data_IF_788977901333
#
_entry.id   IF_788977901333
#
_cell.length_a   1.000
_cell.length_b   1.000
_cell.length_c   1.000
_cell.angle_alpha   90.00
_cell.angle_beta   90.00
_cell.angle_gamma   90.00
#
_symmetry.space_group_name_H-M   'P 1'
#
loop_
_entity.id
_entity.type
_entity.pdbx_description
1 polymer ?
#
# COMPACT_ATOMS: atom_id res chain seq x y z
N UNK A 1 10.74 -18.96 -19.77
CA UNK A 1 10.73 -18.50 -18.75
C UNK A 1 9.72 -19.12 -17.54
N UNK A 2 9.74 -19.21 -16.61
CA UNK A 2 8.49 -19.73 -15.92
C UNK A 2 7.76 -18.49 -15.26
N UNK A 3 6.75 -19.05 -15.44
CA UNK A 3 5.81 -17.61 -14.73
C UNK A 3 6.04 -17.74 -13.00
N UNK A 4 6.50 -16.86 -12.43
CA UNK A 4 6.36 -17.08 -11.04
C UNK A 4 5.13 -16.82 -10.53
N UNK A 5 4.48 -17.90 -10.29
CA UNK A 5 3.90 -17.83 -9.31
C UNK A 5 3.74 -17.49 -7.63
N UNK A 6 2.61 -16.70 -7.33
CA UNK A 6 2.78 -15.79 -5.72
C UNK A 6 2.02 -17.20 -5.02
N UNK A 7 2.90 -17.21 -3.91
CA UNK A 7 1.63 -18.03 -3.04
C UNK A 7 0.24 -17.76 -2.54
N UNK A 8 -0.44 -18.58 -2.24
CA UNK A 8 -2.18 -18.39 -2.02
C UNK A 8 -2.27 -17.15 -1.24
N UNK A 9 -1.59 -16.59 -0.68
CA UNK A 9 -1.44 -15.27 0.21
C UNK A 9 -0.35 -14.29 0.12
N UNK A 10 -0.13 -14.07 -0.74
CA UNK A 10 1.21 -13.17 -0.92
C UNK A 10 0.92 -12.04 -0.54
N UNK A 11 2.36 -11.26 0.42
CA UNK A 11 2.49 -9.71 0.71
C UNK A 11 2.26 -9.08 -0.62
N UNK A 12 1.60 -7.79 0.18
CA UNK A 12 1.55 -6.81 -1.04
C UNK A 12 2.51 -6.38 -1.47
N UNK A 13 3.63 -6.01 -0.78
CA UNK A 13 5.10 -6.14 -1.47
C UNK A 13 5.35 -6.96 -2.66
N UNK A 14 5.13 -8.18 -2.74
CA UNK A 14 5.61 -9.81 -3.35
C UNK A 14 4.41 -8.94 -4.44
N UNK A 15 3.42 -8.86 -4.38
CA UNK A 15 2.23 -8.09 -5.33
C UNK A 15 3.31 -7.12 -6.34
N UNK A 16 3.56 -6.15 -5.55
CA UNK A 16 3.86 -4.75 -5.97
C UNK A 16 5.45 -5.25 -7.02
N UNK A 17 6.46 -6.01 -6.24
CA UNK A 17 7.90 -6.40 -6.78
C UNK A 17 7.28 -7.70 -7.88
N UNK A 18 6.56 -8.26 -8.12
CA UNK A 18 5.78 -9.10 -9.50
C UNK A 18 5.40 -7.72 -10.66
N UNK A 19 4.69 -6.98 -10.04
CA UNK A 19 4.31 -6.01 -11.59
C UNK A 19 5.49 -5.31 -11.44
N UNK A 20 6.17 -4.71 -10.48
CA UNK A 20 7.48 -3.75 -10.96
C UNK A 20 8.58 -4.28 -12.25
N UNK A 21 8.70 -5.88 -11.76
CA UNK A 21 9.67 -6.81 -12.80
C UNK A 21 8.74 -6.89 -14.12
N UNK A 22 7.72 -6.70 -14.44
CA UNK A 22 7.14 -6.43 -16.01
C UNK A 22 7.90 -5.59 -16.28
N UNK A 23 7.74 -5.87 -18.18
CA UNK A 23 9.02 -5.15 -18.75
C UNK A 23 7.98 -4.10 -19.27
N UNK A 24 6.51 -4.30 -19.59
CA UNK A 24 5.75 -3.61 -20.77
C UNK A 24 4.14 -3.44 -20.01
N UNK A 25 3.95 -2.17 -20.06
CA UNK A 25 2.18 -1.68 -19.72
C UNK A 25 1.67 -3.18 -19.39
N UNK A 26 1.15 -3.09 -20.47
CA UNK A 26 0.59 -4.91 -20.82
C UNK A 26 0.75 -6.07 -19.85
N UNK A 27 1.45 -5.99 -19.47
CA UNK A 27 2.43 -6.88 -18.77
C UNK A 27 1.60 -6.88 -17.02
N UNK A 28 2.08 -5.67 -16.70
CA UNK A 28 1.86 -5.28 -15.26
C UNK A 28 0.64 -4.99 -15.06
N UNK A 29 -0.45 -4.44 -16.11
CA UNK A 29 -1.96 -4.02 -16.33
C UNK A 29 -1.99 -5.91 -16.04
N UNK A 30 -1.91 -6.60 -16.72
CA UNK A 30 -2.57 -8.22 -16.41
C UNK A 30 -2.03 -8.99 -14.84
N UNK A 31 -0.65 -8.73 -14.34
CA UNK A 31 -0.15 -9.01 -13.40
C UNK A 31 -1.18 -8.37 -12.11
N UNK A 32 -1.23 -6.90 -12.23
CA UNK A 32 -2.25 -6.50 -11.08
C UNK A 32 -3.85 -6.81 -11.41
N UNK A 33 -4.32 -7.13 -12.53
CA UNK A 33 -5.77 -7.72 -12.22
C UNK A 33 -5.88 -9.09 -12.07
N UNK A 34 -4.68 -9.72 -11.92
CA UNK A 34 -4.72 -11.06 -11.30
C UNK A 34 -4.37 -11.38 -9.97
N UNK A 35 -3.77 -10.49 -9.04
CA UNK A 35 -4.05 -10.30 -7.84
C UNK A 35 -4.31 -9.16 -7.31
N UNK A 36 -5.76 -8.75 -8.00
CA UNK A 36 -6.97 -7.73 -7.72
C UNK A 36 -7.41 -8.18 -5.96
N UNK A 37 -7.43 -7.20 -5.00
CA UNK A 37 -7.59 -6.95 -3.84
C UNK A 37 -8.22 -5.99 -3.34
N UNK A 38 -8.85 -5.73 -2.44
CA UNK A 38 -9.36 -4.59 -1.45
C UNK A 38 -8.34 -3.62 -0.79
N UNK A 39 -7.13 -4.43 -0.17
CA UNK A 39 -6.12 -3.58 0.09
C UNK A 39 -5.02 -3.35 -0.59
N UNK A 40 -5.09 -3.95 -2.05
CA UNK A 40 -4.44 -3.34 -2.88
C UNK A 40 -4.90 -2.40 -3.56
N UNK A 41 -6.25 -2.65 -3.76
CA UNK A 41 -6.88 -0.71 -4.67
C UNK A 41 -6.67 0.12 -3.52
N UNK A 42 -6.89 0.00 -2.12
CA UNK A 42 -6.99 0.43 -0.68
C UNK A 42 -5.41 1.42 -0.71
N UNK A 43 -4.63 0.89 -0.89
CA UNK A 43 -3.01 1.48 -1.38
C UNK A 43 -2.74 2.18 -2.46
N UNK A 44 -3.19 1.48 -3.62
CA UNK A 44 -2.77 1.92 -4.54
C UNK A 44 -3.93 3.79 -4.98
N UNK A 45 -4.78 3.62 -4.14
CA UNK A 45 -5.88 4.77 -4.14
C UNK A 45 -5.03 5.86 -3.19
N UNK A 46 -4.72 5.85 -2.29
CA UNK A 46 -3.85 6.28 -1.07
C UNK A 46 -2.88 7.03 -1.64
N UNK A 47 -1.93 6.46 -2.49
CA UNK A 47 -0.84 6.36 -3.15
C UNK A 47 -0.74 7.32 -5.21
N UNK A 48 -2.04 7.42 -5.22
CA UNK A 48 -2.50 7.70 -6.50
C UNK A 48 -3.31 8.58 -6.80
N UNK A 49 -4.43 8.63 -6.09
CA UNK A 49 -5.05 9.65 -5.87
C UNK A 49 -4.84 11.09 -5.37
N UNK A 50 -4.42 11.96 -6.37
CA UNK A 50 -4.23 13.24 -5.75
C UNK A 50 -5.35 14.12 -4.68
N UNK A 51 -6.28 13.70 -4.68
CA UNK A 51 -7.36 14.37 -3.56
C UNK A 51 -7.41 13.79 -2.04
N UNK A 52 -6.44 12.49 -2.15
CA UNK A 52 -6.50 11.51 -0.76
C UNK A 52 -5.18 12.34 -0.57
N UNK A 53 -5.35 13.37 0.97
CA UNK A 53 -4.66 13.99 1.70
C UNK A 53 -4.06 12.78 2.91
N UNK A 54 -2.81 12.53 3.20
CA UNK A 54 -2.28 12.31 4.10
C UNK A 54 -2.27 13.07 5.70
N UNK A 55 -2.76 12.45 6.59
CA UNK A 55 -2.76 13.32 8.09
C UNK A 55 -1.53 12.86 8.75
N UNK A 56 -0.49 12.86 8.13
CA UNK A 56 0.90 12.25 8.80
C UNK A 56 1.74 13.26 8.38
N UNK A 57 3.12 13.30 9.25
CA UNK A 57 4.28 13.86 8.89
C UNK A 57 4.77 13.41 7.19
N UNK A 58 5.16 14.01 6.65
CA UNK A 58 5.96 13.22 4.85
C UNK A 58 7.42 12.86 5.79
N UNK A 59 8.16 12.25 5.11
CA UNK A 59 9.04 11.26 5.23
C UNK A 59 9.44 10.14 6.22
N UNK A 60 10.85 9.94 6.59
CA UNK A 60 11.04 8.95 6.84
C UNK A 60 10.50 8.61 8.44
N UNK A 61 9.90 7.43 8.82
CA UNK A 61 9.00 6.81 10.36
C UNK A 61 10.06 5.88 10.82
N UNK A 62 10.31 6.70 12.00
CA UNK A 62 10.58 5.94 13.11
C UNK A 62 10.28 4.92 13.53
N UNK A 63 10.54 3.43 13.23
CA UNK A 63 9.65 2.22 14.33
C UNK A 63 10.40 1.48 14.07
N UNK A 64 10.03 0.30 15.44
CA UNK A 64 10.83 -0.68 14.89
C UNK A 64 10.53 -1.89 14.36
N UNK A 65 11.64 -2.19 13.41
CA UNK A 65 10.85 -3.60 12.33
C UNK A 65 10.59 -4.59 12.94
N UNK A 66 9.43 -5.47 12.82
CA UNK A 66 9.16 -6.80 13.32
C UNK A 66 10.37 -7.73 13.03
N UNK A 67 10.58 -8.24 14.26
CA UNK A 67 11.79 -9.32 13.88
C UNK A 67 11.17 -10.69 13.77
N UNK A 68 10.10 -11.10 14.05
CA UNK A 68 9.25 -12.00 13.64
C UNK A 68 9.74 -12.66 12.08
N UNK A 69 9.40 -14.33 11.72
CA UNK A 69 10.06 -14.96 10.45
C UNK A 69 8.80 -14.41 9.86
N UNK A 70 8.89 -14.36 8.79
CA UNK A 70 7.86 -14.20 7.53
C UNK A 70 6.74 -15.36 7.82
N UNK A 71 5.65 -15.18 7.74
CA UNK A 71 4.30 -16.42 8.11
C UNK A 71 3.94 -16.52 9.36
N UNK A 72 4.80 -15.54 10.27
CA UNK A 72 4.82 -15.84 12.28
C UNK A 72 3.71 -14.93 12.22
N UNK A 73 4.39 -14.27 13.87
CA UNK A 73 3.37 -12.99 14.23
C UNK A 73 3.32 -11.73 13.78
N UNK A 74 3.71 -11.45 12.15
CA UNK A 74 3.08 -10.32 11.48
C UNK A 74 1.95 -10.68 11.17
N UNK A 75 1.06 -9.41 11.40
CA UNK A 75 -0.36 -8.84 10.95
C UNK A 75 0.03 -8.85 9.18
N UNK A 76 -0.62 -8.99 8.41
CA UNK A 76 -0.63 -8.92 7.44
C UNK A 76 -1.58 -7.16 7.13
N UNK A 77 -1.18 -6.93 5.94
CA UNK A 77 -1.57 -5.60 5.29
C UNK A 77 -3.18 -5.79 4.81
N UNK A 78 -3.16 -7.32 4.75
CA UNK A 78 -4.79 -7.76 3.32
C UNK A 78 -5.98 -7.97 5.02
N UNK A 79 -5.32 -7.99 6.32
CA UNK A 79 -6.36 -8.01 7.33
C UNK A 79 -6.30 -6.25 7.67
N UNK A 80 -5.16 -5.96 8.23
CA UNK A 80 -5.07 -4.20 8.79
C UNK A 80 -5.22 -3.15 7.74
N UNK A 81 -5.82 -3.71 6.25
CA UNK A 81 -5.85 -2.04 5.51
C UNK A 81 -7.30 -1.39 5.94
N UNK A 82 -8.43 -1.54 6.87
CA UNK A 82 -9.68 -0.94 6.74
C UNK A 82 -8.94 -0.03 8.35
N UNK A 83 -7.99 0.06 8.90
CA UNK A 83 -6.93 1.27 9.30
C UNK A 83 -6.74 2.31 9.12
N UNK A 84 -6.37 2.01 7.57
CA UNK A 84 -5.85 2.86 6.77
C UNK A 84 -6.49 4.25 6.87
N UNK A 85 -8.18 4.26 6.97
CA UNK A 85 -8.69 5.44 7.35
C UNK A 85 -8.66 6.07 7.67
N UNK A 86 -7.71 6.39 9.06
CA UNK A 86 -6.98 6.65 10.58
C UNK A 86 -5.97 7.97 10.22
N UNK A 87 -5.40 8.24 8.72
CA UNK A 87 -3.99 8.27 8.57
C UNK A 87 -4.37 9.38 7.27
N UNK A 88 -5.98 9.36 6.61
CA UNK A 88 -6.06 10.51 5.39
C UNK A 88 -7.87 11.13 5.78
N UNK A 89 -7.36 12.37 5.39
CA UNK A 89 -8.20 13.54 5.81
C UNK A 89 -9.41 12.93 4.99
N UNK A 90 -10.37 13.50 5.80
CA UNK A 90 -12.25 12.95 5.43
C UNK A 90 -12.07 11.25 5.76
N UNK A 91 -11.17 10.97 6.78
CA UNK A 91 -11.34 9.28 7.32
C UNK A 91 -11.63 9.71 8.31
N UNK A 92 -10.79 9.07 9.21
CA UNK A 92 -10.96 9.33 11.02
C UNK A 92 -10.51 11.28 11.19
N UNK A 93 -11.15 12.13 10.88
CA UNK A 93 -10.85 13.44 11.23
C UNK A 93 -10.63 14.34 12.59
N UNK A 94 -11.36 13.45 13.33
CA UNK A 94 -11.68 13.80 14.72
C UNK A 94 -10.63 13.33 15.65
N UNK A 95 -9.77 12.01 15.34
CA UNK A 95 -8.00 11.86 15.89
C UNK A 95 -7.48 12.79 15.80
N UNK A 96 -6.62 13.23 17.25
CA UNK A 96 -5.51 14.21 16.91
C UNK A 96 -4.12 13.68 16.51
N UNK A 97 -3.65 14.41 16.57
CA UNK A 97 -2.30 13.98 15.46
C UNK A 97 -1.42 13.34 16.18
N UNK A 98 -1.13 13.86 17.33
CA UNK A 98 -0.22 12.56 18.63
C UNK A 98 -0.67 11.10 18.46
N UNK A 99 -1.89 10.99 18.68
CA UNK A 99 -2.35 9.75 18.54
C UNK A 99 -2.73 9.11 17.55
N UNK A 100 -2.58 9.67 16.04
CA UNK A 100 -2.58 9.41 14.83
C UNK A 100 -1.16 8.95 14.90
N UNK A 101 -0.25 9.72 14.84
CA UNK A 101 1.15 9.43 14.75
C UNK A 101 1.55 7.72 15.56
N UNK A 102 0.95 8.17 16.63
CA UNK A 102 1.32 6.46 17.37
C UNK A 102 0.61 5.69 17.17
N UNK A 103 -0.65 5.67 16.33
CA UNK A 103 -1.34 4.50 15.82
C UNK A 103 -0.82 3.75 14.66
N UNK A 104 -0.04 4.70 13.63
CA UNK A 104 0.51 4.92 12.32
C UNK A 104 1.98 3.74 12.71
N UNK A 105 3.01 4.59 13.72
CA UNK A 105 3.69 3.62 14.32
C UNK A 105 3.75 1.79 14.64
N UNK A 106 2.43 2.03 15.63
CA UNK A 106 1.88 0.70 16.00
C UNK A 106 1.41 0.10 14.89
N UNK A 107 0.93 0.15 14.00
CA UNK A 107 0.51 -0.50 12.46
C UNK A 107 1.65 -0.77 11.83
N UNK A 108 2.94 -0.30 11.90
CA UNK A 108 4.15 -0.25 10.87
C UNK A 108 4.90 -1.51 11.72
N UNK A 109 4.95 -1.15 13.08
CA UNK A 109 5.58 -2.11 14.29
C UNK A 109 5.13 -4.05 14.53
N UNK A 110 3.43 -3.62 13.93
CA UNK A 110 2.56 -4.67 13.56
C UNK A 110 2.95 -5.91 12.26
N UNK A 111 3.25 -4.81 11.08
CA UNK A 111 3.30 -5.49 9.92
C UNK A 111 4.76 -6.13 9.42
N UNK A 112 4.85 -7.12 8.24
CA UNK A 112 6.03 -7.31 7.88
C UNK A 112 7.40 -6.10 7.46
N UNK A 113 8.40 -6.26 7.54
CA UNK A 113 8.54 -4.91 7.42
C UNK A 113 8.58 -4.43 5.56
N UNK A 114 8.71 -5.33 4.73
CA UNK A 114 8.38 -4.87 3.70
C UNK A 114 6.75 -3.99 3.26
N UNK A 115 5.70 -4.50 4.03
CA UNK A 115 4.48 -4.14 3.81
C UNK A 115 4.67 -2.78 4.83
N UNK A 116 5.19 -2.87 5.75
CA UNK A 116 5.31 -1.24 6.63
C UNK A 116 5.86 0.01 5.69
N UNK A 117 6.86 -0.66 4.62
CA UNK A 117 7.76 -0.07 4.00
C UNK A 117 6.88 0.65 2.80
N UNK A 118 6.03 -0.49 2.31
CA UNK A 118 4.88 0.44 1.35
C UNK A 118 3.95 1.21 2.04
N UNK A 119 3.80 1.05 3.00
CA UNK A 119 2.38 2.22 3.88
C UNK A 119 3.12 3.24 4.11
N UNK A 120 4.42 3.17 4.24
CA UNK A 120 5.46 4.62 4.62
C UNK A 120 5.73 5.25 2.99
N UNK A 121 6.22 4.49 1.84
CA UNK A 121 6.13 5.01 0.46
C UNK A 121 4.67 5.80 0.16
N UNK A 122 3.69 4.78 0.52
CA UNK A 122 2.22 5.56 0.11
C UNK A 122 1.86 6.71 0.63
N UNK A 123 1.93 7.18 2.11
CA UNK A 123 1.50 8.01 2.49
C UNK A 123 2.29 9.32 2.18
N UNK A 124 3.62 9.39 1.31
CA UNK A 124 4.46 9.94 0.93
C UNK A 124 4.52 10.27 -0.77
N UNK A 125 3.23 9.23 -1.54
CA UNK A 125 2.66 8.89 -2.92
C UNK A 125 4.02 8.70 -3.60
N UNK A 126 4.86 7.81 -3.06
CA UNK A 126 6.25 7.34 -3.32
C UNK A 126 6.68 6.05 -4.40
N UNK A 127 5.21 5.24 -4.24
CA UNK A 127 5.38 4.30 -4.55
C UNK A 127 5.88 3.67 -6.59
N UNK A 128 6.02 4.86 -6.98
CA UNK A 128 6.44 5.15 -8.74
C UNK A 128 7.63 4.76 -8.55
N UNK A 129 8.39 5.71 -7.68
CA UNK A 129 9.90 5.72 -7.35
C UNK A 129 10.35 4.12 -7.25
N UNK A 130 9.25 3.46 -6.11
CA UNK A 130 10.40 1.93 -5.58
C UNK A 130 9.56 1.11 -6.71
N UNK A 131 8.70 0.85 -7.36
CA UNK A 131 8.43 -0.14 -7.99
C UNK A 131 7.89 -0.01 -9.70
N UNK A 132 8.58 1.38 -10.06
CA UNK A 132 7.80 1.64 -11.14
C UNK A 132 6.53 1.50 -11.97
N UNK A 133 5.81 1.67 -10.90
CA UNK A 133 4.48 1.98 -11.37
C UNK A 133 3.76 3.24 -11.06
N UNK A 134 2.85 3.36 -12.19
CA UNK A 134 2.25 4.66 -12.31
C UNK A 134 0.80 4.87 -12.48
N UNK A 135 0.22 6.19 -12.00
CA UNK A 135 -1.75 5.98 -11.94
C UNK A 135 -2.09 5.69 -13.43
N UNK A 136 -1.37 5.78 -14.56
CA UNK A 136 -2.34 5.36 -15.90
C UNK A 136 -2.17 3.59 -16.21
N UNK A 137 -1.32 3.12 -15.24
CA UNK A 137 -1.17 1.41 -15.31
C UNK A 137 -2.45 0.85 -14.60
N UNK A 138 -2.54 1.97 -13.32
CA UNK A 138 -3.27 1.27 -12.30
C UNK A 138 -4.65 1.72 -12.67
N UNK A 139 -5.38 2.80 -13.18
CA UNK A 139 -6.42 3.26 -14.15
C UNK A 139 -7.28 2.14 -14.80
N UNK A 140 -5.90 1.72 -15.82
CA UNK A 140 -6.37 0.50 -16.76
C UNK A 140 -6.30 -0.65 -16.44
N UNK A 141 -5.70 -0.80 -15.04
CA UNK A 141 -5.85 -1.84 -14.67
C UNK A 141 -7.04 -2.39 -13.93
N UNK A 142 -7.59 -1.28 -13.11
CA UNK A 142 -8.54 -1.01 -12.33
C UNK A 142 -9.89 0.02 -12.34
N UNK A 143 -10.66 -0.16 -13.85
CA UNK A 143 -11.67 0.89 -14.34
C UNK A 143 -12.51 0.96 -13.40
N UNK A 144 -12.86 0.53 -12.18
CA UNK A 144 -13.77 0.62 -11.00
C UNK A 144 -13.36 1.62 -10.30
N UNK A 145 -11.81 1.69 -9.90
CA UNK A 145 -11.74 2.61 -9.03
C UNK A 145 -12.31 4.19 -9.14
N UNK A 146 -13.02 4.70 -7.89
CA UNK A 146 -13.26 5.91 -8.35
C UNK A 146 -12.60 6.92 -7.43
N UNK A 147 -11.60 8.01 -8.72
CA UNK A 147 -10.57 9.12 -8.67
C UNK A 147 -11.08 10.23 -8.04
N UNK A 148 -10.38 10.76 -7.34
CA UNK A 148 -10.82 12.44 -6.86
C UNK A 148 -12.20 12.39 -5.50
N UNK A 149 -12.37 13.44 -5.31
CA UNK A 149 -13.63 13.91 -4.26
C UNK A 149 -13.57 13.02 -3.20
N UNK A 150 -12.21 12.52 -2.50
CA UNK A 150 -11.61 11.94 -1.14
C UNK A 150 -11.37 12.79 0.13
N UNK A 151 -11.95 14.24 -0.34
CA UNK A 151 -11.54 15.04 0.70
C UNK A 151 -12.11 15.99 1.11
#
# INVERSE_FOLDING_TARGET
MGEQRLPPNPLLSEVLALVSKQKTKAKKIQKLKENESLHLKSVLIWNFDESVKSMLPDGDVPFEKNAAPAGTEHTYLAHEWKVLYNFVKGGNDSLRPMKREQLFMQLLEGLHPDEAEIICLVKDKNLKKKYKLTRPIVEEAFPDIQWGNRG
#
